data_IF_686343961208
#
_entry.id   IF_686343961208
#
_cell.length_a   1.000
_cell.length_b   1.000
_cell.length_c   1.000
_cell.angle_alpha   90.00
_cell.angle_beta   90.00
_cell.angle_gamma   90.00
#
_symmetry.space_group_name_H-M   'P 1'
#
loop_
_entity.id
_entity.type
_entity.pdbx_description
1 polymer ?
#
# COMPACT_ATOMS: atom_id res chain seq x y z
N UNK A 1 -12.23 18.04 -33.49
CA UNK A 1 -10.42 18.05 -32.32
C UNK A 1 -10.76 18.32 -30.70
N UNK A 2 -11.45 19.61 -30.94
CA UNK A 2 -11.55 20.05 -29.40
C UNK A 2 -12.35 18.64 -28.38
N UNK A 3 -13.74 18.52 -28.93
CA UNK A 3 -14.10 17.34 -27.74
C UNK A 3 -13.84 15.99 -27.81
N UNK A 4 -12.10 15.52 -28.97
CA UNK A 4 -11.59 14.38 -28.84
C UNK A 4 -10.95 14.41 -27.63
N UNK A 5 -9.92 15.72 -27.64
CA UNK A 5 -9.16 16.48 -26.74
C UNK A 5 -9.95 16.38 -25.43
N UNK A 6 -10.70 16.67 -24.77
CA UNK A 6 -11.48 16.60 -23.99
C UNK A 6 -12.22 15.76 -23.04
N UNK A 7 -12.42 14.57 -23.94
CA UNK A 7 -12.80 13.06 -23.85
C UNK A 7 -11.84 12.28 -23.31
N UNK A 8 -10.50 12.76 -23.87
CA UNK A 8 -9.22 11.95 -23.53
C UNK A 8 -8.87 12.59 -21.86
N UNK A 9 -9.18 13.71 -22.06
CA UNK A 9 -8.82 14.59 -20.45
C UNK A 9 -9.69 13.62 -19.53
N UNK A 10 -10.74 13.63 -19.77
CA UNK A 10 -11.73 12.72 -18.74
C UNK A 10 -11.66 11.32 -18.25
N UNK A 11 -11.30 10.64 -19.23
CA UNK A 11 -11.02 8.97 -19.33
C UNK A 11 -9.60 9.31 -19.05
N UNK A 12 -8.42 10.02 -18.37
CA UNK A 12 -7.34 9.91 -17.55
C UNK A 12 -7.52 9.77 -16.04
N UNK A 13 -8.78 11.07 -15.99
CA UNK A 13 -8.92 11.05 -14.49
C UNK A 13 -10.01 9.79 -13.40
N UNK A 14 -10.34 9.19 -14.54
CA UNK A 14 -11.12 8.11 -13.95
C UNK A 14 -10.25 6.91 -13.09
N UNK A 15 -8.55 6.87 -13.62
CA UNK A 15 -7.52 5.67 -12.75
C UNK A 15 -7.02 6.65 -11.09
N UNK A 16 -7.67 7.30 -10.94
CA UNK A 16 -6.76 7.84 -9.97
C UNK A 16 -7.63 7.40 -8.29
N UNK A 17 -8.33 6.38 -8.71
CA UNK A 17 -9.50 5.82 -7.65
C UNK A 17 -9.17 4.52 -7.29
N UNK A 18 -7.88 3.79 -7.13
CA UNK A 18 -7.34 2.91 -6.89
C UNK A 18 -6.34 2.82 -5.50
N UNK A 19 -6.48 4.01 -4.78
CA UNK A 19 -5.68 4.20 -3.61
C UNK A 19 -6.59 3.77 -2.16
N UNK A 20 -5.68 3.13 -1.53
CA UNK A 20 -5.99 1.99 -0.36
C UNK A 20 -6.65 3.52 0.43
N UNK A 21 -7.42 2.92 1.52
CA UNK A 21 -7.73 3.93 2.73
C UNK A 21 -7.82 4.20 3.59
N UNK A 22 -6.81 2.33 4.00
CA UNK A 22 -6.83 2.22 5.25
C UNK A 22 -4.93 1.85 5.39
N UNK A 23 -5.12 1.30 6.51
CA UNK A 23 -3.45 0.93 6.57
C UNK A 23 -2.90 -0.30 6.01
N UNK A 24 -1.72 -0.42 5.18
CA UNK A 24 -1.83 -1.16 4.78
C UNK A 24 0.04 -1.43 4.40
N UNK A 25 0.81 -2.93 4.39
CA UNK A 25 2.25 -2.70 3.91
C UNK A 25 2.52 -2.14 2.55
N UNK A 26 3.26 -1.15 2.48
CA UNK A 26 3.74 -0.60 1.60
C UNK A 26 4.89 -0.99 1.25
N UNK A 27 5.94 -1.41 1.41
CA UNK A 27 6.98 -2.54 1.76
C UNK A 27 7.66 -3.17 2.24
N UNK A 28 8.77 -3.91 1.79
CA UNK A 28 9.23 -5.32 2.65
C UNK A 28 10.88 -5.45 2.40
N UNK A 29 11.59 -4.70 2.90
CA UNK A 29 13.08 -4.88 2.86
C UNK A 29 13.34 -6.22 3.35
N UNK A 30 14.59 -6.81 2.78
CA UNK A 30 15.27 -7.48 2.35
C UNK A 30 16.72 -7.62 2.70
N UNK A 31 17.22 -6.84 3.73
CA UNK A 31 18.72 -7.34 4.39
C UNK A 31 19.41 -8.36 4.29
N UNK A 32 20.81 -8.40 4.73
CA UNK A 32 21.20 -9.95 5.51
C UNK A 32 21.11 -10.38 6.49
N UNK A 33 20.97 -11.73 6.70
CA UNK A 33 20.76 -12.26 8.25
C UNK A 33 19.40 -12.00 8.50
N UNK A 34 19.14 -11.35 9.73
CA UNK A 34 17.86 -11.06 10.90
C UNK A 34 17.34 -9.26 10.18
N UNK A 35 18.38 -8.63 9.44
CA UNK A 35 18.03 -7.09 8.91
C UNK A 35 16.82 -6.87 7.99
N UNK A 36 15.72 -7.57 8.39
CA UNK A 36 14.28 -7.32 7.75
C UNK A 36 13.71 -5.93 8.23
N UNK A 37 12.74 -5.51 7.34
CA UNK A 37 11.71 -4.24 7.80
C UNK A 37 10.59 -4.38 6.91
N UNK A 38 9.45 -3.40 7.50
CA UNK A 38 7.77 -3.72 7.02
C UNK A 38 7.70 -2.49 7.52
N UNK A 39 7.24 -1.38 5.91
CA UNK A 39 7.11 -0.15 6.10
C UNK A 39 5.35 -0.29 5.96
N UNK A 40 4.71 0.23 6.88
CA UNK A 40 3.33 0.41 7.16
C UNK A 40 2.86 1.99 6.69
N UNK A 41 2.02 1.94 5.82
CA UNK A 41 1.62 2.99 5.04
C UNK A 41 0.13 3.85 5.80
N UNK A 42 0.49 4.80 6.13
CA UNK A 42 -0.78 5.42 6.49
C UNK A 42 -1.81 6.71 5.49
N UNK A 43 -2.45 6.15 4.04
CA UNK A 43 -2.78 6.61 3.35
C UNK A 43 -3.98 8.44 3.64
N UNK A 44 -4.01 8.13 5.03
CA UNK A 44 -5.18 9.29 5.04
C UNK A 44 -4.41 10.42 5.77
N UNK A 45 -5.32 11.31 5.97
CA UNK A 45 -4.67 12.89 6.52
C UNK A 45 -4.52 13.05 8.43
N UNK A 46 -4.89 12.05 8.45
CA UNK A 46 -5.40 11.80 9.89
C UNK A 46 -4.37 10.82 10.31
N UNK A 47 -4.01 11.12 11.83
CA UNK A 47 -3.43 10.57 12.79
C UNK A 47 -3.95 9.06 13.29
N UNK A 48 -3.65 7.56 12.77
CA UNK A 48 -4.31 6.77 13.31
C UNK A 48 -3.43 6.14 14.11
N UNK A 49 -3.96 5.72 15.58
CA UNK A 49 -3.57 5.05 16.85
C UNK A 49 -3.44 3.23 16.67
N UNK A 50 -2.28 3.10 16.54
CA UNK A 50 -1.68 1.34 16.46
C UNK A 50 -1.67 0.69 17.77
N UNK A 51 -2.28 1.29 18.88
CA UNK A 51 -2.70 0.47 20.18
C UNK A 51 -3.88 -0.38 19.43
N UNK A 52 -3.96 -1.56 19.25
CA UNK A 52 -4.91 -2.07 18.76
C UNK A 52 -4.59 -2.60 17.97
N UNK A 53 -3.74 -2.41 17.28
CA UNK A 53 -2.77 -3.11 15.64
C UNK A 53 -2.12 -4.15 16.45
N UNK A 54 -1.46 -5.12 15.62
CA UNK A 54 -0.79 -6.57 15.40
C UNK A 54 0.26 -6.98 14.76
N UNK A 55 0.99 -7.37 14.61
CA UNK A 55 1.82 -8.09 13.23
C UNK A 55 1.92 -9.13 13.69
N UNK A 56 1.38 -10.29 12.80
CA UNK A 56 1.54 -11.32 12.89
C UNK A 56 2.20 -12.39 11.71
N UNK A 57 3.43 -12.37 11.96
CA UNK A 57 4.48 -13.29 10.94
C UNK A 57 4.13 -14.66 10.93
N UNK A 58 3.66 -15.37 10.10
CA UNK A 58 3.65 -16.46 9.89
C UNK A 58 4.82 -17.14 9.04
N UNK A 59 5.38 -18.55 9.66
CA UNK A 59 6.44 -18.53 8.98
C UNK A 59 6.29 -20.08 8.83
N UNK A 60 6.13 -20.77 7.50
CA UNK A 60 5.85 -22.17 7.29
C UNK A 60 7.54 -22.84 7.26
N UNK A 61 7.70 -23.88 8.67
CA UNK A 61 8.54 -24.43 8.20
C UNK A 61 8.07 -25.80 7.50
N UNK A 62 9.16 -25.97 6.18
CA UNK A 62 9.04 -26.99 4.79
C UNK A 62 9.79 -28.13 6.34
N UNK A 63 8.71 -29.46 6.52
CA UNK A 63 9.33 -30.21 7.17
C UNK A 63 9.92 -31.56 5.94
N UNK A 64 10.72 -31.80 5.86
CA UNK A 64 11.54 -33.08 4.86
C UNK A 64 11.33 -34.14 6.21
#
# INVERSE_FOLDING_TARGET
MKNLLLISLITLSSCIWAQCTDLFFSEYVEGTHNNKALEIFNPTNDSIDLSNYRIIRYSKYFQL
#
